data_IF_311831091573
#
_entry.id   IF_311831091573
#
_cell.length_a   1.000
_cell.length_b   1.000
_cell.length_c   1.000
_cell.angle_alpha   90.00
_cell.angle_beta   90.00
_cell.angle_gamma   90.00
#
_symmetry.space_group_name_H-M   'P 1'
#
loop_
_entity.id
_entity.type
_entity.pdbx_description
1 polymer ?
#
# COMPACT_ATOMS: atom_id res chain seq x y z
N UNK A 1 5.74 -52.80 11.33
CA UNK A 1 5.17 -51.61 11.32
C UNK A 1 3.84 -51.72 9.64
N UNK A 2 3.51 -51.00 10.27
CA UNK A 2 1.88 -51.25 9.31
C UNK A 2 2.03 -49.66 8.11
N UNK A 3 2.53 -49.75 6.99
CA UNK A 3 2.40 -48.66 6.08
C UNK A 3 1.00 -48.65 6.31
N UNK A 4 0.82 -47.02 7.03
CA UNK A 4 -0.27 -46.25 6.92
C UNK A 4 -1.12 -46.51 5.36
N UNK A 5 -1.68 -46.70 4.80
CA UNK A 5 -2.32 -46.44 3.62
C UNK A 5 -2.41 -44.96 3.60
N UNK A 6 -1.70 -44.15 2.26
CA UNK A 6 -2.50 -42.93 2.25
C UNK A 6 -3.58 -43.03 1.62
N UNK A 7 -4.57 -41.97 2.56
CA UNK A 7 -5.67 -41.68 1.80
C UNK A 7 -6.38 -40.82 0.95
N UNK A 8 -6.11 -41.45 -0.44
CA UNK A 8 -6.66 -41.23 -2.10
C UNK A 8 -7.28 -39.60 -1.96
N UNK A 9 -8.26 -39.70 -0.87
CA UNK A 9 -9.40 -38.65 -0.57
C UNK A 9 -8.37 -37.20 0.04
N UNK A 10 -8.07 -37.60 0.96
CA UNK A 10 -7.10 -36.68 1.53
C UNK A 10 -6.14 -35.34 0.63
N UNK A 11 -5.38 -36.25 0.18
CA UNK A 11 -4.90 -35.78 -1.36
C UNK A 11 -5.66 -35.09 -2.06
N UNK A 12 -6.88 -35.94 -2.59
CA UNK A 12 -7.45 -34.58 -3.47
C UNK A 12 -8.53 -33.86 -2.91
N UNK A 13 -8.73 -33.40 -1.50
CA UNK A 13 -9.63 -33.04 -0.84
C UNK A 13 -9.14 -32.28 -0.13
N UNK A 14 -8.17 -32.30 0.68
CA UNK A 14 -7.02 -31.36 1.68
C UNK A 14 -6.83 -29.92 0.65
N UNK A 15 -7.33 -29.08 1.42
CA UNK A 15 -6.60 -27.74 1.06
C UNK A 15 -4.65 -27.57 1.53
N UNK A 16 -4.13 -27.55 0.64
CA UNK A 16 -2.51 -27.55 1.02
C UNK A 16 -2.05 -26.37 0.76
N UNK A 17 -2.43 -25.10 1.63
CA UNK A 17 -1.59 -23.83 0.98
C UNK A 17 -0.36 -23.85 1.19
N UNK A 18 0.15 -23.10 -0.33
CA UNK A 18 1.85 -23.30 -0.42
C UNK A 18 2.08 -22.03 0.06
N UNK A 19 3.49 -21.79 0.82
CA UNK A 19 4.00 -20.46 1.13
C UNK A 19 3.88 -19.50 -0.51
N UNK A 20 3.80 -18.22 -0.15
CA UNK A 20 3.90 -17.57 -1.27
C UNK A 20 5.62 -17.18 -2.32
N UNK A 21 6.51 -17.62 -1.28
CA UNK A 21 7.66 -18.08 -1.86
C UNK A 21 7.86 -19.10 -2.89
N UNK A 22 6.95 -20.20 -2.47
CA UNK A 22 7.34 -21.39 -3.29
C UNK A 22 6.46 -21.44 -5.08
N UNK A 23 5.88 -19.78 -4.74
CA UNK A 23 4.89 -19.55 -6.06
C UNK A 23 6.03 -18.30 -6.85
N UNK A 24 6.77 -17.80 -6.23
CA UNK A 24 7.58 -17.00 -6.95
C UNK A 24 8.30 -17.18 -8.29
N UNK A 25 8.26 -16.50 -8.81
CA UNK A 25 9.76 -16.88 -10.02
C UNK A 25 10.51 -16.12 -9.59
N UNK A 26 11.71 -16.22 -9.88
CA UNK A 26 13.19 -15.68 -9.52
C UNK A 26 12.89 -13.74 -10.14
N UNK A 27 12.43 -13.65 -10.94
CA UNK A 27 12.03 -12.05 -10.90
C UNK A 27 11.20 -11.62 -10.70
N UNK A 28 10.10 -12.39 -9.81
CA UNK A 28 9.19 -11.44 -9.16
C UNK A 28 9.57 -11.46 -7.56
N UNK A 29 10.61 -12.48 -7.13
CA UNK A 29 11.30 -12.51 -5.55
C UNK A 29 12.26 -10.98 -5.83
N UNK A 30 12.83 -11.11 -7.10
CA UNK A 30 13.86 -9.84 -7.32
C UNK A 30 12.85 -8.40 -7.00
N UNK A 31 12.06 -8.25 -8.23
CA UNK A 31 10.69 -7.06 -7.70
C UNK A 31 10.35 -6.80 -6.17
N UNK A 32 9.97 -8.29 -5.63
CA UNK A 32 9.65 -7.99 -4.21
C UNK A 32 10.31 -7.47 -3.14
N UNK A 33 12.13 -7.80 -3.51
CA UNK A 33 13.06 -7.43 -2.54
C UNK A 33 13.01 -6.38 -3.19
N UNK A 34 13.52 -5.40 -4.40
CA UNK A 34 13.40 -3.82 -4.95
C UNK A 34 12.17 -3.41 -4.13
N UNK A 35 11.40 -3.83 -3.89
CA UNK A 35 9.87 -3.23 -3.49
C UNK A 35 9.84 -2.86 -1.88
N UNK A 36 10.51 -4.09 -1.08
CA UNK A 36 11.03 -3.68 0.56
C UNK A 36 12.49 -2.67 0.55
N UNK A 37 13.04 -2.34 -0.45
CA UNK A 37 14.30 -1.67 -0.41
C UNK A 37 13.46 -0.13 0.34
N UNK A 38 12.50 0.09 -1.02
CA UNK A 38 11.61 1.58 -1.26
C UNK A 38 10.78 1.48 0.12
N UNK A 39 10.49 0.92 0.59
CA UNK A 39 9.70 0.34 1.81
C UNK A 39 10.41 0.89 3.26
N UNK A 40 11.36 0.25 3.30
CA UNK A 40 12.40 0.31 4.09
C UNK A 40 13.04 2.04 4.23
N UNK A 41 13.23 2.50 3.27
CA UNK A 41 13.75 4.15 2.82
C UNK A 41 12.28 4.95 3.31
N UNK A 42 11.09 4.50 3.10
CA UNK A 42 9.58 5.19 3.36
C UNK A 42 9.82 4.98 5.35
N UNK A 43 9.90 4.14 5.69
CA UNK A 43 9.69 3.47 7.09
C UNK A 43 10.41 4.66 7.80
N UNK A 44 12.24 4.82 6.98
CA UNK A 44 13.69 5.49 7.78
C UNK A 44 12.84 6.89 7.94
N UNK A 45 12.44 7.53 6.49
CA UNK A 45 12.04 9.05 6.32
C UNK A 45 10.51 9.21 7.18
N UNK A 46 9.47 7.80 7.86
CA UNK A 46 8.21 8.27 8.21
C UNK A 46 8.04 7.91 9.93
N UNK A 47 8.94 8.12 10.50
CA UNK A 47 8.92 8.07 12.15
C UNK A 47 7.93 8.32 12.71
N UNK A 48 7.16 9.65 12.49
CA UNK A 48 6.25 9.82 12.89
C UNK A 48 5.07 10.32 12.14
N UNK A 49 4.03 10.32 12.55
CA UNK A 49 2.38 10.32 12.12
C UNK A 49 2.78 11.56 11.13
N UNK A 50 3.39 12.61 10.93
CA UNK A 50 3.94 13.85 10.85
C UNK A 50 5.01 13.65 9.40
N UNK A 51 6.03 12.90 10.00
CA UNK A 51 7.14 12.94 8.98
C UNK A 51 6.41 12.04 7.53
N UNK A 52 5.87 11.29 8.27
CA UNK A 52 4.97 10.20 7.09
C UNK A 52 4.33 11.11 6.18
N UNK A 53 3.28 12.06 6.37
CA UNK A 53 2.49 13.05 5.99
C UNK A 53 3.55 13.87 5.15
N UNK A 54 4.60 14.42 5.41
CA UNK A 54 5.85 15.58 4.97
C UNK A 54 6.81 13.94 3.50
N UNK A 55 6.87 13.37 3.97
CA UNK A 55 7.25 12.27 3.19
C UNK A 55 6.27 11.89 1.80
N UNK A 56 5.18 11.59 1.90
CA UNK A 56 3.89 11.69 1.28
C UNK A 56 3.72 12.79 0.57
N UNK A 57 3.50 13.67 0.93
CA UNK A 57 3.45 14.88 -0.23
C UNK A 57 5.17 15.16 -1.10
N UNK A 58 6.34 14.55 -0.84
CA UNK A 58 6.91 14.79 -1.16
C UNK A 58 7.39 13.99 -3.05
N UNK A 59 6.49 12.70 -2.30
CA UNK A 59 6.64 11.49 -3.08
C UNK A 59 5.28 11.55 -3.95
N UNK A 60 4.01 12.52 -3.63
CA UNK A 60 2.86 13.02 -4.59
C UNK A 60 3.91 13.98 -5.35
N UNK A 61 4.29 14.79 -4.97
CA UNK A 61 4.81 15.90 -5.56
C UNK A 61 5.52 15.46 -6.63
N UNK A 62 6.46 14.52 -6.37
CA UNK A 62 7.00 14.11 -7.62
C UNK A 62 6.67 13.20 -8.31
N UNK A 63 5.32 13.21 -8.27
CA UNK A 63 4.33 12.06 -8.95
C UNK A 63 3.04 13.24 -9.92
N UNK A 64 3.62 14.28 -9.71
CA UNK A 64 2.51 15.41 -10.24
C UNK A 64 1.20 15.96 -9.29
N UNK A 65 1.36 15.02 -8.15
CA UNK A 65 -0.05 15.73 -7.37
C UNK A 65 0.91 17.25 -6.82
N UNK A 66 -1.02 17.90 -7.28
CA UNK A 66 -0.51 19.41 -6.09
C UNK A 66 -2.16 19.24 -5.18
N UNK A 67 -1.17 20.54 -4.49
CA UNK A 67 -2.36 21.00 -3.24
C UNK A 67 -3.60 21.37 -4.00
N UNK A 68 -4.53 20.28 -3.26
CA UNK A 68 -5.66 20.87 -3.31
C UNK A 68 -6.49 22.08 -2.41
N UNK A 69 -7.04 22.99 -3.38
CA UNK A 69 -7.82 24.00 -2.67
C UNK A 69 -9.61 24.23 -2.80
N UNK A 70 -10.17 24.23 -1.96
CA UNK A 70 -11.52 24.70 -1.95
C UNK A 70 -12.02 24.98 -2.45
N UNK A 71 -12.56 24.63 -3.70
CA UNK A 71 -12.96 25.37 -5.04
C UNK A 71 -12.16 25.64 -5.86
N UNK A 72 -11.30 24.67 -6.07
CA UNK A 72 -10.64 24.36 -7.28
C UNK A 72 -11.79 23.40 -8.37
N UNK A 73 -11.40 23.99 -9.87
CA UNK A 73 -12.31 23.42 -10.81
C UNK A 73 -11.45 21.82 -11.09
N UNK A 74 -12.12 20.69 -11.18
CA UNK A 74 -11.19 19.47 -11.19
C UNK A 74 -11.68 18.74 -12.14
N UNK A 75 -10.70 17.95 -13.34
CA UNK A 75 -11.16 17.56 -14.16
C UNK A 75 -10.34 15.96 -14.57
N UNK A 76 -11.08 15.22 -15.00
CA UNK A 76 -10.25 13.32 -15.67
C UNK A 76 -8.77 13.97 -15.51
N UNK A 77 -8.19 13.31 -14.70
CA UNK A 77 -6.42 12.84 -14.76
C UNK A 77 -6.19 13.42 -13.69
N UNK A 78 -6.73 15.02 -13.10
CA UNK A 78 -6.03 15.54 -12.36
C UNK A 78 -5.85 15.19 -11.12
N UNK A 79 -4.28 14.94 -10.65
CA UNK A 79 -4.01 14.75 -8.99
C UNK A 79 -4.13 15.65 -8.11
N UNK A 80 -4.71 15.28 -7.12
CA UNK A 80 -4.35 16.17 -5.99
C UNK A 80 -4.22 15.91 -4.92
N UNK A 81 -4.21 16.27 -3.56
CA UNK A 81 -3.80 15.93 -2.21
C UNK A 81 -4.37 17.24 -1.00
N UNK A 82 -4.74 16.30 -0.28
CA UNK A 82 -4.97 17.73 0.74
C UNK A 82 -4.39 16.93 2.02
N UNK A 83 -3.69 17.67 2.45
CA UNK A 83 -2.70 17.91 3.91
C UNK A 83 -3.98 17.92 4.86
N UNK A 84 -4.18 17.20 5.95
CA UNK A 84 -4.91 17.70 6.69
C UNK A 84 -4.69 17.79 7.97
N UNK A 85 -3.55 19.12 9.00
CA UNK A 85 -2.87 19.47 9.39
C UNK A 85 -1.93 19.04 10.02
N UNK A 86 -1.13 18.68 8.74
CA UNK A 86 0.58 17.26 8.77
C UNK A 86 -0.13 16.45 9.64
N UNK A 87 -0.94 15.67 10.25
CA UNK A 87 -1.50 14.67 10.49
C UNK A 87 -2.06 13.66 9.33
N UNK A 88 -2.66 13.67 8.70
CA UNK A 88 -3.34 12.83 7.62
C UNK A 88 -3.36 13.26 6.56
N UNK A 89 -2.74 12.72 5.41
CA UNK A 89 -3.13 12.86 3.83
C UNK A 89 -3.89 12.68 3.12
N UNK A 90 -5.19 13.33 2.25
CA UNK A 90 -5.59 12.30 1.41
C UNK A 90 -4.89 12.49 0.08
N UNK A 91 -5.16 11.30 -0.95
CA UNK A 91 -4.19 11.33 -2.43
C UNK A 91 -5.64 11.30 -3.38
N UNK A 92 -5.87 12.15 -4.56
CA UNK A 92 -6.59 11.73 -5.10
C UNK A 92 -6.72 11.99 -7.05
N UNK A 93 -6.97 10.91 -7.30
CA UNK A 93 -6.97 10.99 -9.04
C UNK A 93 -8.32 11.30 -9.61
N UNK A 94 -8.51 11.72 -10.68
CA UNK A 94 -10.09 12.32 -10.69
C UNK A 94 -10.36 11.72 -12.10
N UNK A 95 -11.55 10.66 -11.55
CA UNK A 95 -12.06 9.38 -12.92
C UNK A 95 -12.49 10.13 -13.68
N UNK A 96 -13.20 9.31 -14.55
CA UNK A 96 -13.74 9.77 -16.14
C UNK A 96 -15.21 9.48 -15.66
N UNK A 97 -16.01 9.35 -14.69
CA UNK A 97 -16.89 8.89 -14.01
C UNK A 97 -17.64 9.81 -12.77
N UNK A 98 -18.84 10.38 -12.77
CA UNK A 98 -18.66 10.88 -11.67
C UNK A 98 -18.73 9.94 -10.21
N UNK A 99 -18.65 10.15 -8.71
CA UNK A 99 -18.55 9.64 -7.79
C UNK A 99 -20.38 9.23 -7.19
N UNK A 100 -21.09 9.15 -8.14
CA UNK A 100 -22.17 8.56 -7.96
C UNK A 100 -22.14 7.08 -7.93
N UNK A 101 -21.41 6.90 -9.34
CA UNK A 101 -20.98 5.54 -9.79
C UNK A 101 -20.09 4.98 -8.72
N UNK A 102 -19.46 6.03 -8.04
CA UNK A 102 -18.21 4.65 -6.95
C UNK A 102 -17.09 5.46 -6.71
N UNK A 103 -16.24 4.93 -5.94
CA UNK A 103 -14.97 5.20 -6.03
C UNK A 103 -13.81 4.34 -5.86
N UNK A 104 -12.64 4.05 -5.73
CA UNK A 104 -11.53 3.23 -5.49
C UNK A 104 -11.04 3.94 -4.27
N UNK A 105 -11.04 3.20 -3.01
CA UNK A 105 -10.67 3.62 -1.92
C UNK A 105 -9.57 2.62 -1.18
N UNK A 106 -8.68 3.46 -1.52
CA UNK A 106 -7.07 2.59 -0.30
C UNK A 106 -7.22 3.66 1.02
N UNK A 107 -6.84 2.66 2.45
CA UNK A 107 -6.64 3.41 3.12
C UNK A 107 -5.68 2.65 4.70
N UNK A 108 -4.79 3.33 4.74
CA UNK A 108 -3.82 2.94 5.75
C UNK A 108 -3.51 4.12 6.97
N UNK A 109 -3.21 3.45 7.86
CA UNK A 109 -3.12 4.64 9.42
C UNK A 109 -1.23 5.21 9.36
N UNK A 110 -1.25 6.34 9.70
CA UNK A 110 -0.01 6.32 9.31
C UNK A 110 0.86 6.63 10.59
N UNK A 111 0.53 6.29 11.52
CA UNK A 111 1.53 5.83 12.65
C UNK A 111 2.10 4.35 12.59
N UNK A 112 3.52 4.20 12.78
CA UNK A 112 3.69 2.89 12.93
C UNK A 112 4.50 2.67 14.21
N UNK A 113 4.57 1.71 14.02
CA UNK A 113 4.88 0.82 15.59
C UNK A 113 6.43 1.04 15.98
N UNK A 114 6.66 1.54 17.34
CA UNK A 114 8.01 2.00 17.59
C UNK A 114 8.44 1.59 18.97
N UNK A 115 9.43 1.95 19.69
CA UNK A 115 9.51 1.42 20.69
C UNK A 115 10.27 2.38 21.49
N UNK A 116 9.64 3.34 22.27
CA UNK A 116 10.22 4.51 22.56
C UNK A 116 11.11 4.35 23.97
N UNK A 117 12.50 4.60 24.07
CA UNK A 117 13.46 4.57 25.30
C UNK A 117 12.79 5.73 26.43
N UNK A 118 12.37 5.12 27.39
CA UNK A 118 11.95 6.29 28.75
C UNK A 118 13.40 6.74 29.43
#
# INVERSE_FOLDING_TARGET
MAEKKKNEWAEKLAYAPKNGYERLSAEEERAMHAYCEDYKDFLDHGKTERLCVEHCIELASARGFVPYEKGMALKTGDKVYYNNKGKAIMLAVIGEQDLSHGANIGAAHTDAPRLDIK
#
